data_IF_551302214581
#
_entry.id   IF_551302214581
#
_cell.length_a   1.000
_cell.length_b   1.000
_cell.length_c   1.000
_cell.angle_alpha   90.00
_cell.angle_beta   90.00
_cell.angle_gamma   90.00
#
_symmetry.space_group_name_H-M   'P 1'
#
loop_
_entity.id
_entity.type
_entity.pdbx_description
1 polymer ?
#
# COMPACT_ATOMS: atom_id res chain seq x y z
N UNK A 1 20.37 -3.47 -30.66
CA UNK A 1 20.47 -2.75 -29.75
C UNK A 1 21.36 -1.57 -29.47
N UNK A 2 22.81 -1.45 -30.08
CA UNK A 2 23.07 -0.32 -30.08
C UNK A 2 22.96 1.09 -30.84
N UNK A 3 21.64 0.89 -31.60
CA UNK A 3 21.66 1.60 -32.91
C UNK A 3 20.29 2.43 -32.11
N UNK A 4 19.68 2.02 -31.13
CA UNK A 4 18.47 3.09 -30.47
C UNK A 4 19.41 4.18 -29.59
N UNK A 5 20.17 4.11 -29.60
CA UNK A 5 20.91 5.00 -28.38
C UNK A 5 21.63 6.58 -29.15
N UNK A 6 21.38 6.27 -30.51
CA UNK A 6 22.12 7.58 -30.92
C UNK A 6 20.80 8.93 -31.16
N UNK A 7 19.53 8.70 -31.01
CA UNK A 7 18.72 9.90 -31.16
C UNK A 7 17.33 9.15 -30.10
N UNK A 8 17.09 9.57 -28.99
CA UNK A 8 16.59 9.01 -28.06
C UNK A 8 15.08 9.47 -28.27
N UNK A 9 14.62 10.55 -29.21
CA UNK A 9 13.54 11.13 -29.41
C UNK A 9 12.51 10.48 -30.50
N UNK A 10 13.12 10.16 -31.62
CA UNK A 10 12.93 9.00 -32.20
C UNK A 10 12.35 7.94 -31.99
N UNK A 11 12.96 7.18 -30.41
CA UNK A 11 12.86 5.88 -30.29
C UNK A 11 11.63 6.24 -28.85
N UNK A 12 11.48 7.58 -28.50
CA UNK A 12 10.58 7.78 -27.63
C UNK A 12 8.87 7.97 -28.41
N UNK A 13 9.11 8.79 -29.02
CA UNK A 13 7.96 8.55 -30.17
C UNK A 13 7.57 7.69 -31.05
N UNK A 14 8.64 6.61 -31.43
CA UNK A 14 8.17 5.73 -32.25
C UNK A 14 7.32 4.39 -30.76
N UNK A 15 7.93 4.35 -29.81
CA UNK A 15 7.24 3.41 -28.78
C UNK A 15 5.64 3.74 -28.35
N UNK A 16 5.46 5.44 -27.84
CA UNK A 16 4.62 6.06 -28.09
C UNK A 16 3.34 6.20 -29.20
N UNK A 17 4.05 6.10 -30.55
CA UNK A 17 2.78 5.46 -31.20
C UNK A 17 2.45 4.00 -31.35
N UNK A 18 3.12 3.44 -30.92
CA UNK A 18 3.13 2.28 -31.32
C UNK A 18 2.29 1.65 -29.87
N UNK A 19 2.40 2.34 -28.73
CA UNK A 19 1.50 2.17 -27.62
C UNK A 19 0.00 2.43 -28.20
N UNK A 20 0.23 3.79 -29.04
CA UNK A 20 -1.31 4.46 -28.92
C UNK A 20 -2.01 4.05 -30.26
N UNK A 21 -1.16 3.03 -31.35
CA UNK A 21 -1.99 2.12 -32.29
C UNK A 21 -2.49 0.84 -31.18
N UNK A 22 -1.40 0.45 -30.94
CA UNK A 22 -1.83 -0.71 -29.63
C UNK A 22 -3.85 -0.35 -29.09
N UNK A 23 -3.43 0.58 -28.31
CA UNK A 23 -4.47 1.09 -27.35
C UNK A 23 -5.33 1.05 -28.56
N UNK A 24 -5.59 2.02 -29.54
CA UNK A 24 -6.28 2.45 -30.44
C UNK A 24 -7.50 1.28 -31.53
N UNK A 25 -6.55 0.41 -31.34
CA UNK A 25 -7.27 -1.53 -31.91
C UNK A 25 -7.60 -2.08 -31.02
N UNK A 26 -7.64 -1.95 -29.75
CA UNK A 26 -7.79 -2.58 -28.55
C UNK A 26 -9.17 -2.21 -27.93
N UNK A 27 -9.34 -0.34 -28.59
CA UNK A 27 -10.49 0.00 -28.21
C UNK A 27 -11.42 -0.35 -29.29
N UNK A 28 -10.86 -0.34 -30.74
CA UNK A 28 -11.87 -0.46 -31.68
C UNK A 28 -12.53 -1.93 -31.95
N UNK A 29 -11.32 -2.84 -31.30
CA UNK A 29 -12.11 -4.60 -30.76
C UNK A 29 -13.12 -4.55 -30.21
N UNK A 30 -12.68 -3.63 -28.87
CA UNK A 30 -13.21 -3.59 -27.56
C UNK A 30 -14.67 -2.77 -28.22
N UNK A 31 -15.06 -2.12 -28.93
CA UNK A 31 -15.96 -0.93 -29.19
C UNK A 31 -16.71 -2.12 -30.04
N UNK A 32 -16.41 -2.51 -30.98
CA UNK A 32 -16.98 -3.87 -32.23
C UNK A 32 -17.45 -5.01 -31.57
N UNK A 33 -16.99 -5.29 -30.25
CA UNK A 33 -16.83 -6.99 -29.44
C UNK A 33 -18.38 -6.33 -28.27
N UNK A 34 -18.47 -4.97 -27.63
CA UNK A 34 -19.01 -4.59 -26.88
C UNK A 34 -20.11 -4.08 -27.45
N UNK A 35 -21.96 -4.16 -27.78
CA UNK A 35 -23.10 -3.73 -28.25
C UNK A 35 -23.40 -3.56 -26.53
N UNK A 36 -24.10 -2.52 -26.39
CA UNK A 36 -24.62 -2.20 -25.03
C UNK A 36 -25.76 -2.37 -24.55
N UNK A 37 -26.45 -3.53 -25.44
CA UNK A 37 -27.83 -3.89 -24.69
C UNK A 37 -27.46 -6.08 -24.34
N UNK A 38 -26.01 -6.45 -24.99
CA UNK A 38 -26.03 -7.87 -25.09
C UNK A 38 -24.41 -8.15 -24.01
N UNK A 39 -24.66 -8.87 -22.92
CA UNK A 39 -23.45 -9.20 -22.27
C UNK A 39 -22.82 -10.06 -23.32
N UNK A 40 -21.07 -9.25 -23.22
CA UNK A 40 -20.24 -10.69 -24.57
C UNK A 40 -19.99 -11.95 -24.17
N UNK A 41 -19.92 -12.43 -25.09
CA UNK A 41 -19.36 -13.48 -24.79
C UNK A 41 -18.29 -14.24 -23.98
N UNK A 42 -17.17 -13.16 -23.91
CA UNK A 42 -16.05 -13.50 -23.25
C UNK A 42 -16.16 -12.32 -22.08
N UNK A 43 -17.22 -11.65 -21.78
CA UNK A 43 -17.33 -10.80 -20.58
C UNK A 43 -16.41 -11.47 -19.65
N UNK A 44 -15.68 -12.24 -19.05
CA UNK A 44 -14.73 -12.36 -18.09
C UNK A 44 -13.37 -12.12 -18.37
N UNK A 45 -12.70 -12.70 -19.73
CA UNK A 45 -11.90 -12.64 -20.12
C UNK A 45 -12.08 -10.86 -19.93
N UNK A 46 -12.66 -10.17 -20.69
CA UNK A 46 -12.42 -8.76 -21.16
C UNK A 46 -12.13 -7.65 -20.01
N UNK A 47 -13.30 -8.47 -18.68
CA UNK A 47 -12.81 -8.46 -17.78
C UNK A 47 -11.60 -7.95 -16.78
N UNK A 48 -10.99 -9.20 -16.65
CA UNK A 48 -9.80 -9.68 -16.35
C UNK A 48 -8.75 -8.92 -17.00
N UNK A 49 -8.84 -8.80 -18.40
CA UNK A 49 -8.15 -7.61 -19.29
C UNK A 49 -8.46 -6.35 -18.97
N UNK A 50 -9.21 -6.06 -18.77
CA UNK A 50 -9.18 -4.64 -18.24
C UNK A 50 -8.74 -4.64 -16.65
N UNK A 51 -8.78 -5.40 -15.67
CA UNK A 51 -8.06 -5.15 -14.66
C UNK A 51 -6.79 -5.13 -14.59
N UNK A 52 -5.71 -6.26 -15.71
CA UNK A 52 -4.35 -5.98 -15.97
C UNK A 52 -4.20 -4.55 -16.83
N UNK A 53 -5.19 -3.80 -17.57
CA UNK A 53 -4.95 -2.83 -17.95
C UNK A 53 -4.55 -1.55 -17.11
N UNK A 54 -5.45 -1.63 -16.14
CA UNK A 54 -5.81 -0.92 -14.95
C UNK A 54 -4.43 -0.78 -13.97
N UNK A 55 -4.05 -2.08 -13.54
CA UNK A 55 -2.74 -2.02 -12.83
C UNK A 55 -2.01 -2.01 -13.40
N UNK A 56 -1.21 -2.07 -14.62
CA UNK A 56 -0.36 -1.35 -15.55
C UNK A 56 -0.30 0.42 -15.32
N UNK A 57 -1.63 0.88 -15.40
CA UNK A 57 -1.91 2.59 -15.61
C UNK A 57 -1.52 2.76 -14.74
N UNK A 58 -2.00 2.42 -12.84
CA UNK A 58 -1.68 2.74 -11.41
C UNK A 58 -0.06 2.83 -11.38
N UNK A 59 0.22 1.73 -11.66
CA UNK A 59 2.12 1.46 -11.47
C UNK A 59 2.75 2.07 -12.45
N UNK A 60 2.56 2.61 -13.61
CA UNK A 60 3.20 4.13 -13.98
C UNK A 60 2.64 5.08 -13.34
N UNK A 61 1.46 5.68 -13.81
CA UNK A 61 1.16 6.64 -12.65
C UNK A 61 2.24 6.66 -11.09
N UNK A 62 1.80 5.65 -10.40
CA UNK A 62 2.82 5.53 -9.31
C UNK A 62 4.13 6.18 -9.47
N UNK A 63 4.65 5.64 -10.79
CA UNK A 63 6.51 5.52 -11.09
C UNK A 63 6.40 7.20 -11.23
N UNK A 64 5.65 8.02 -12.22
CA UNK A 64 5.83 9.07 -12.34
C UNK A 64 5.86 9.73 -11.02
N UNK A 65 4.72 9.59 -10.24
CA UNK A 65 4.39 10.33 -8.80
C UNK A 65 5.94 10.14 -8.13
N UNK A 66 6.09 9.01 -7.90
CA UNK A 66 7.16 8.73 -6.66
C UNK A 66 8.45 9.92 -7.84
N UNK A 67 8.58 10.02 -8.96
CA UNK A 67 9.93 10.56 -9.52
C UNK A 67 9.14 11.72 -8.78
N UNK A 68 8.18 12.72 -9.02
CA UNK A 68 8.03 13.83 -8.85
C UNK A 68 7.95 13.84 -7.51
N UNK A 69 8.05 13.16 -6.59
CA UNK A 69 8.24 13.38 -5.10
C UNK A 69 9.97 13.54 -4.76
N UNK A 70 10.36 12.41 -5.32
CA UNK A 70 11.68 12.53 -5.07
C UNK A 70 12.85 13.69 -6.06
N UNK A 71 12.08 14.64 -7.23
CA UNK A 71 12.72 15.79 -7.45
C UNK A 71 12.12 16.66 -6.73
N UNK A 72 10.90 17.13 -5.26
CA UNK A 72 10.48 17.40 -4.63
C UNK A 72 11.34 17.09 -3.36
N UNK A 73 11.47 16.15 -2.83
CA UNK A 73 12.51 15.88 -1.63
C UNK A 73 14.08 16.72 -2.20
N UNK A 74 14.70 16.46 -3.40
CA UNK A 74 15.80 17.25 -3.05
C UNK A 74 15.61 18.20 -2.99
N UNK A 75 14.54 19.06 -3.59
CA UNK A 75 14.43 20.55 -3.73
C UNK A 75 14.49 21.35 -1.73
N UNK A 76 13.60 20.04 -1.11
CA UNK A 76 13.34 20.69 0.24
C UNK A 76 14.05 19.69 1.29
N UNK A 77 14.84 19.37 0.92
CA UNK A 77 16.20 18.57 1.60
C UNK A 77 15.50 17.23 2.58
N UNK A 78 14.23 16.95 2.05
CA UNK A 78 13.59 15.62 2.68
C UNK A 78 13.89 14.50 2.10
N UNK A 79 13.98 13.87 3.17
CA UNK A 79 14.69 11.99 2.80
C UNK A 79 13.11 11.60 1.80
N UNK A 80 13.83 10.85 0.94
CA UNK A 80 12.59 10.16 -0.35
C UNK A 80 11.69 9.21 0.86
N UNK A 81 12.53 8.74 1.87
CA UNK A 81 11.97 7.65 3.04
C UNK A 81 10.84 8.24 3.39
N UNK A 82 10.96 9.50 4.04
CA UNK A 82 9.66 10.34 4.79
C UNK A 82 8.53 10.87 4.20
N UNK A 83 8.96 11.21 2.65
CA UNK A 83 8.34 11.44 1.60
C UNK A 83 6.73 10.43 1.07
N UNK A 84 7.73 9.31 1.26
CA UNK A 84 7.09 7.49 0.81
C UNK A 84 6.31 7.44 2.13
N UNK A 85 6.73 7.60 3.71
CA UNK A 85 5.99 7.16 4.69
C UNK A 85 4.70 8.55 5.20
N UNK A 86 4.69 9.68 4.15
CA UNK A 86 3.64 10.91 4.96
C UNK A 86 2.89 10.61 3.47
N UNK A 87 3.23 11.43 1.94
CA UNK A 87 2.46 11.79 1.55
C UNK A 87 1.49 10.32 0.86
N UNK A 88 2.45 9.64 0.44
CA UNK A 88 2.19 8.37 -0.26
C UNK A 88 1.00 7.31 0.80
N UNK A 89 1.42 6.91 2.42
CA UNK A 89 0.68 6.81 3.25
C UNK A 89 -0.55 7.54 3.79
N UNK A 90 -0.45 8.73 3.86
CA UNK A 90 -1.83 9.80 3.82
C UNK A 90 -2.50 9.46 2.65
N UNK A 91 -2.01 9.89 1.41
CA UNK A 91 -2.77 9.86 0.19
C UNK A 91 -3.49 8.19 0.08
N UNK A 92 -3.11 7.08 0.21
CA UNK A 92 -3.75 5.72 0.26
C UNK A 92 -4.67 6.41 1.39
N UNK A 93 -4.42 6.72 2.74
CA UNK A 93 -5.36 6.46 3.97
C UNK A 93 -6.94 7.24 3.78
N UNK A 94 -6.52 8.35 2.53
CA UNK A 94 -7.32 9.59 2.58
C UNK A 94 -8.34 8.79 1.45
N UNK A 95 -7.74 8.30 0.36
CA UNK A 95 -8.57 7.59 -0.78
C UNK A 95 -9.70 6.88 0.08
N UNK A 96 -8.95 5.86 1.10
CA UNK A 96 -9.99 4.66 1.61
C UNK A 96 -10.57 4.93 2.58
N UNK A 97 -10.77 6.47 3.34
CA UNK A 97 -11.47 6.90 4.08
C UNK A 97 -12.78 7.86 3.02
N UNK A 98 -12.69 7.99 2.40
CA UNK A 98 -13.29 8.83 1.17
C UNK A 98 -14.60 7.61 0.45
N UNK A 99 -13.83 6.24 0.38
CA UNK A 99 -14.49 4.85 -0.15
C UNK A 99 -15.41 4.40 0.99
N UNK A 100 -14.99 4.48 2.12
CA UNK A 100 -15.51 4.33 3.34
C UNK A 100 -16.83 4.29 3.87
N UNK A 101 -16.64 5.79 3.67
CA UNK A 101 -17.32 7.25 3.90
C UNK A 101 -18.78 6.77 2.93
N UNK A 102 -18.17 6.63 1.63
CA UNK A 102 -19.05 6.61 0.56
C UNK A 102 -19.99 4.96 0.70
N UNK A 103 -19.57 3.86 0.79
CA UNK A 103 -20.14 2.81 1.30
C UNK A 103 -21.20 2.63 2.64
N UNK A 104 -20.50 3.62 3.81
CA UNK A 104 -21.55 4.23 4.85
C UNK A 104 -22.59 4.59 4.14
N UNK A 105 -22.42 5.48 3.60
CA UNK A 105 -23.63 6.64 2.87
C UNK A 105 -24.61 6.08 2.56
N UNK A 106 -24.35 4.97 1.79
CA UNK A 106 -24.83 4.10 0.80
C UNK A 106 -26.05 2.56 1.52
N UNK A 107 -25.54 2.90 3.13
CA UNK A 107 -26.75 1.97 3.65
C UNK A 107 -25.73 0.85 4.13
N UNK A 108 -24.22 0.60 3.76
CA UNK A 108 -23.58 -0.23 4.03
C UNK A 108 -22.70 -0.42 5.09
N UNK A 109 -22.61 0.04 6.13
CA UNK A 109 -21.60 0.51 7.22
C UNK A 109 -20.81 -0.98 7.86
N UNK A 110 -21.18 -2.45 7.44
CA UNK A 110 -20.75 -3.22 7.82
C UNK A 110 -19.81 -3.56 6.78
N UNK A 111 -19.85 -3.25 5.44
CA UNK A 111 -19.08 -3.69 4.32
C UNK A 111 -18.24 -2.21 4.70
N UNK A 112 -18.47 -1.24 4.86
CA UNK A 112 -17.16 -0.17 5.46
C UNK A 112 -16.32 -0.30 5.94
N UNK A 113 -16.97 -1.10 7.14
CA UNK A 113 -15.83 -1.38 8.38
C UNK A 113 -15.34 -2.58 8.11
N UNK A 114 -15.91 -3.67 7.07
CA UNK A 114 -14.84 -4.61 6.84
C UNK A 114 -13.53 -4.52 6.02
N UNK A 115 -14.05 -3.28 4.96
CA UNK A 115 -13.27 -2.86 4.37
C UNK A 115 -11.89 -1.73 4.93
N UNK A 116 -12.28 -0.74 5.80
CA UNK A 116 -11.27 0.17 6.70
C UNK A 116 -10.37 -1.28 7.51
N UNK A 117 -10.36 -2.17 7.93
CA UNK A 117 -10.00 -3.35 8.63
C UNK A 117 -9.41 -4.21 7.63
N UNK A 118 -9.76 -4.84 6.40
CA UNK A 118 -8.96 -5.51 5.32
C UNK A 118 -8.16 -4.75 4.57
N UNK A 119 -8.35 -3.44 3.94
CA UNK A 119 -7.30 -3.16 3.51
C UNK A 119 -5.88 -2.98 4.08
N UNK A 120 -5.48 -2.88 5.25
CA UNK A 120 -4.26 -2.40 6.06
C UNK A 120 -3.95 -3.96 6.29
N UNK A 121 -4.65 -4.72 6.92
CA UNK A 121 -4.56 -6.32 6.82
C UNK A 121 -3.83 -7.31 5.23
N UNK A 122 -4.39 -6.77 4.55
CA UNK A 122 -3.87 -6.97 2.94
C UNK A 122 -2.84 -6.49 2.44
N UNK A 123 -2.50 -5.43 2.82
CA UNK A 123 -1.63 -4.54 2.35
C UNK A 123 -0.18 -5.02 3.37
N UNK A 124 -0.30 -5.44 4.59
CA UNK A 124 0.92 -6.38 5.38
C UNK A 124 1.24 -7.68 4.73
N UNK A 125 -0.21 -8.23 4.41
CA UNK A 125 0.26 -9.78 4.16
C UNK A 125 0.66 -9.68 2.85
N UNK A 126 0.23 -8.98 1.74
CA UNK A 126 0.79 -9.07 0.41
C UNK A 126 2.09 -8.25 0.12
N UNK A 127 1.97 -6.99 0.57
CA UNK A 127 3.30 -6.18 0.88
C UNK A 127 4.34 -6.95 1.42
N UNK A 128 4.46 -6.89 2.60
CA UNK A 128 5.59 -6.72 3.73
C UNK A 128 5.24 -8.95 3.08
N UNK A 129 4.34 -9.76 3.37
CA UNK A 129 4.68 -11.38 3.80
C UNK A 129 5.05 -11.37 1.78
N UNK A 130 4.43 -11.48 1.42
CA UNK A 130 4.72 -11.70 -0.07
C UNK A 130 5.89 -11.17 -0.87
N UNK A 131 5.92 -9.18 -0.94
CA UNK A 131 6.77 -8.42 -1.39
C UNK A 131 8.58 -9.17 -0.51
N UNK A 132 8.70 -9.35 0.75
CA UNK A 132 8.99 -9.35 1.57
C UNK A 132 9.40 -10.63 1.20
N UNK A 133 9.15 -12.31 1.41
CA UNK A 133 9.37 -13.45 0.84
C UNK A 133 9.93 -13.37 -0.60
N UNK A 134 9.21 -12.49 -1.78
CA UNK A 134 9.95 -12.20 -3.15
C UNK A 134 10.95 -11.63 -3.03
N UNK A 135 11.77 -10.45 -2.37
CA UNK A 135 12.97 -10.05 -2.14
C UNK A 135 14.08 -10.73 -1.75
N UNK A 136 13.43 -11.46 -0.58
CA UNK A 136 14.14 -12.71 -0.09
C UNK A 136 15.22 -13.66 -0.67
N UNK A 137 13.88 -14.48 -1.95
CA UNK A 137 14.11 -15.43 -3.03
C UNK A 137 15.06 -14.59 -4.32
N UNK A 138 15.08 -13.41 -4.75
CA UNK A 138 16.08 -12.71 -5.37
C UNK A 138 16.77 -12.52 -4.73
N UNK A 139 17.33 -12.05 -3.60
CA UNK A 139 18.28 -11.53 -2.72
C UNK A 139 19.26 -13.10 -2.86
N UNK A 140 18.65 -14.49 -2.22
CA UNK A 140 19.35 -15.55 -2.24
C UNK A 140 19.66 -15.62 -3.72
N UNK A 141 18.90 -15.61 -4.91
CA UNK A 141 19.44 -15.99 -6.56
C UNK A 141 20.76 -15.06 -6.91
N UNK A 142 20.57 -13.59 -6.69
CA UNK A 142 21.76 -12.93 -6.48
C UNK A 142 22.94 -12.85 -6.08
N UNK A 143 22.72 -13.08 -4.56
CA UNK A 143 24.10 -13.96 -3.70
C UNK A 143 24.49 -14.78 -3.76
N UNK A 144 23.85 -16.30 -5.02
CA UNK A 144 24.42 -17.62 -5.26
C UNK A 144 25.12 -17.00 -6.78
N UNK A 145 24.73 -16.13 -7.22
CA UNK A 145 25.89 -15.61 -8.84
C UNK A 145 26.46 -15.07 -8.45
N UNK A 146 27.16 -14.75 -7.06
CA UNK A 146 28.01 -13.45 -6.78
C UNK A 146 29.09 -14.62 -5.47
N UNK A 147 28.85 -15.60 -5.02
CA UNK A 147 30.17 -16.18 -4.34
C UNK A 147 28.80 -17.91 -4.41
N UNK A 148 29.57 -18.66 -5.40
CA UNK A 148 28.99 -20.33 -5.24
C UNK A 148 29.78 -21.52 -4.61
N UNK A 149 30.92 -20.53 -3.22
CA UNK A 149 31.05 -21.74 -2.34
C UNK A 149 30.78 -21.30 -0.83
N UNK A 150 30.18 -20.81 -0.80
CA UNK A 150 28.96 -20.13 0.69
C UNK A 150 27.86 -20.96 0.75
N UNK A 151 27.29 -21.51 1.69
CA UNK A 151 26.00 -22.32 2.19
C UNK A 151 25.11 -21.39 2.61
N UNK A 152 23.57 -21.83 2.02
CA UNK A 152 22.39 -20.60 2.09
C UNK A 152 22.34 -20.33 3.48
N UNK A 153 23.11 -18.58 3.38
CA UNK A 153 22.31 -17.91 4.42
C UNK A 153 21.66 -16.99 4.32
N UNK A 154 20.00 -17.40 4.44
CA UNK A 154 18.90 -15.90 4.64
C UNK A 154 20.05 -14.81 6.33
N UNK A 155 20.21 -14.17 5.32
CA UNK A 155 20.50 -13.29 6.21
C UNK A 155 18.87 -12.26 6.47
N UNK A 156 18.22 -12.34 7.89
CA UNK A 156 17.49 -11.62 8.13
C UNK A 156 17.75 -10.25 7.89
N UNK A 157 16.42 -10.06 6.97
CA UNK A 157 16.74 -8.09 7.17
C UNK A 157 16.24 -8.02 8.42
N UNK A 158 17.10 -7.56 9.06
CA UNK A 158 17.03 -6.74 11.13
C UNK A 158 16.32 -5.53 10.23
N UNK A 159 14.88 -5.61 10.68
CA UNK A 159 14.01 -4.36 10.15
C UNK A 159 14.37 -4.16 11.98
N UNK A 160 15.09 -3.11 12.33
CA UNK A 160 15.40 -2.24 13.51
C UNK A 160 14.11 -2.01 14.21
N UNK A 161 13.27 -2.90 14.93
CA UNK A 161 11.49 -2.60 15.52
C UNK A 161 12.40 -1.47 16.22
N UNK A 162 12.07 -0.49 16.15
CA UNK A 162 12.41 0.84 17.11
C UNK A 162 10.95 -0.02 18.11
N UNK A 163 11.17 0.53 19.12
CA UNK A 163 9.84 0.46 20.58
C UNK A 163 8.63 1.02 20.34
N UNK A 164 8.72 2.17 19.59
CA UNK A 164 7.77 2.86 19.45
C UNK A 164 7.09 2.09 17.99
N UNK A 165 7.01 1.23 17.44
CA UNK A 165 7.10 0.48 16.07
C UNK A 165 5.90 -0.44 16.77
N UNK A 166 6.80 -1.67 17.90
CA UNK A 166 6.11 -2.47 18.81
C UNK A 166 4.81 -2.26 19.38
N UNK A 167 4.60 -0.63 20.23
CA UNK A 167 3.74 -0.25 20.91
C UNK A 167 2.60 0.60 20.00
N UNK A 168 2.70 0.99 18.80
CA UNK A 168 1.73 1.07 17.97
C UNK A 168 0.85 -0.16 17.43
N UNK A 169 2.04 -1.01 17.29
CA UNK A 169 1.09 -2.43 17.13
C UNK A 169 0.44 -2.92 17.81
N UNK A 170 1.04 -2.85 19.34
CA UNK A 170 -0.12 -3.65 20.33
C UNK A 170 -0.82 -2.98 20.73
N UNK A 171 -0.96 -1.25 21.00
CA UNK A 171 -1.72 -0.43 20.67
C UNK A 171 -3.25 -0.56 19.75
N UNK A 172 -2.68 -0.67 18.06
CA UNK A 172 -3.61 -0.99 17.40
C UNK A 172 -4.22 -2.53 17.34
N UNK A 173 -3.75 -3.61 17.88
CA UNK A 173 -4.04 -4.56 18.20
C UNK A 173 -5.06 -4.67 18.83
N UNK A 174 -4.55 -3.68 20.45
CA UNK A 174 -6.01 -3.49 21.86
C UNK A 174 -6.70 -2.96 20.95
N UNK A 175 -7.22 -2.39 20.34
CA UNK A 175 -8.00 -1.23 19.65
C UNK A 175 -8.91 -2.19 18.87
N UNK A 176 -8.41 -3.16 18.17
CA UNK A 176 -9.06 -4.19 17.45
C UNK A 176 -9.82 -5.28 18.30
N UNK A 177 -8.88 -5.74 19.31
CA UNK A 177 -9.77 -6.91 20.14
C UNK A 177 -11.03 -6.03 20.56
N UNK A 178 -11.12 -4.69 21.54
CA UNK A 178 -12.06 -3.97 22.03
C UNK A 178 -13.40 -3.93 20.89
N UNK A 179 -12.53 -3.25 19.47
CA UNK A 179 -14.07 -3.06 18.52
C UNK A 179 -14.55 -4.45 18.57
N UNK A 180 -13.73 -5.62 18.36
CA UNK A 180 -14.51 -6.98 18.05
C UNK A 180 -15.52 -7.69 19.58
N UNK A 181 -15.14 -7.15 20.69
CA UNK A 181 -16.20 -7.32 21.60
C UNK A 181 -17.59 -6.25 22.07
N UNK A 182 -16.95 -5.14 21.52
CA UNK A 182 -17.73 -3.76 22.03
C UNK A 182 -18.76 -3.74 20.78
N UNK A 183 -18.48 -3.93 19.54
CA UNK A 183 -19.48 -4.41 18.17
C UNK A 183 -20.75 -5.29 18.88
N UNK A 184 -20.64 -6.95 18.52
CA UNK A 184 -21.22 -7.84 19.00
C UNK A 184 -22.34 -7.27 20.49
N UNK A 185 -21.25 -6.69 21.61
CA UNK A 185 -22.17 -6.06 22.97
C UNK A 185 -23.10 -5.37 22.22
N UNK A 186 -22.84 -4.53 21.20
CA UNK A 186 -24.61 -2.98 21.23
C UNK A 186 -25.37 -4.04 19.69
N UNK A 187 -25.21 -5.28 19.74
CA UNK A 187 -26.05 -6.10 18.70
C UNK A 187 -26.13 -5.86 17.09
N UNK A 188 -24.42 -5.62 17.18
CA UNK A 188 -24.21 -5.13 15.84
C UNK A 188 -24.44 -3.92 14.63
N UNK A 189 -24.60 -3.15 15.92
CA UNK A 189 -25.24 -1.81 15.21
C UNK A 189 -24.27 -0.70 16.25
N UNK A 190 -23.83 -0.26 14.18
CA UNK A 190 -22.85 1.21 14.62
C UNK A 190 -23.76 2.19 14.83
N UNK A 191 -23.75 2.26 16.22
CA UNK A 191 -24.22 3.80 16.46
C UNK A 191 -23.39 4.54 16.94
N UNK A 192 -23.78 6.15 16.29
CA UNK A 192 -23.02 7.64 17.03
C UNK A 192 -22.05 7.35 18.01
N UNK A 193 -22.86 6.92 18.91
CA UNK A 193 -21.74 6.94 20.30
C UNK A 193 -20.56 6.13 19.88
N UNK A 194 -20.93 4.87 19.66
CA UNK A 194 -19.36 3.76 19.37
C UNK A 194 -18.54 4.86 18.28
N UNK A 195 -19.15 5.39 17.34
CA UNK A 195 -18.48 6.12 16.38
C UNK A 195 -16.84 7.78 17.53
N UNK A 196 -17.85 7.99 17.87
CA UNK A 196 -17.39 9.07 18.94
C UNK A 196 -16.65 8.41 19.91
N UNK A 197 -16.98 7.31 20.18
CA UNK A 197 -16.37 6.42 21.37
C UNK A 197 -14.79 6.29 20.58
N UNK A 198 -14.86 5.36 19.89
CA UNK A 198 -13.73 4.82 18.54
C UNK A 198 -12.75 6.40 18.76
N UNK A 199 -13.24 6.93 18.04
CA UNK A 199 -12.46 8.66 18.00
C UNK A 199 -11.58 8.83 19.06
N UNK A 200 -12.55 8.82 20.14
CA UNK A 200 -11.74 9.42 21.74
C UNK A 200 -10.73 8.23 22.24
N UNK A 201 -10.75 6.89 21.53
CA UNK A 201 -9.70 5.81 22.18
C UNK A 201 -8.50 6.04 21.12
N UNK A 202 -8.59 6.04 20.04
CA UNK A 202 -7.66 6.41 18.98
C UNK A 202 -6.99 7.78 19.57
N UNK A 203 -7.58 9.29 19.77
CA UNK A 203 -7.03 10.15 19.89
C UNK A 203 -6.77 9.86 21.49
N UNK A 204 -6.72 9.17 22.60
CA UNK A 204 -6.39 8.77 23.54
C UNK A 204 -4.93 7.69 23.62
N UNK A 205 -4.90 6.59 22.98
CA UNK A 205 -4.23 5.94 22.26
C UNK A 205 -2.67 6.66 21.71
N UNK A 206 -3.30 7.52 20.53
CA UNK A 206 -1.85 8.54 19.88
C UNK A 206 -1.82 9.34 20.93
N UNK A 207 -2.01 10.05 21.90
CA UNK A 207 -1.53 11.01 22.45
C UNK A 207 -0.46 10.42 23.71
N UNK A 208 -1.20 9.17 24.32
CA UNK A 208 -0.21 7.97 25.38
C UNK A 208 1.26 7.48 24.25
N UNK A 209 1.03 7.36 22.77
CA UNK A 209 2.06 7.12 22.21
C UNK A 209 3.68 8.28 22.24
N UNK A 210 2.49 9.44 21.78
CA UNK A 210 3.06 10.30 21.42
C UNK A 210 4.56 11.03 22.97
N UNK A 211 3.47 11.17 24.19
CA UNK A 211 4.07 10.78 25.49
C UNK A 211 5.04 10.49 25.60
N UNK A 212 4.96 8.60 25.72
CA UNK A 212 6.23 7.73 25.99
C UNK A 212 7.27 7.89 24.99
N UNK A 213 7.13 8.32 23.63
CA UNK A 213 8.07 9.04 22.64
C UNK A 213 8.59 9.70 23.19
N UNK A 214 8.25 10.91 23.50
CA UNK A 214 8.90 12.15 23.98
C UNK A 214 9.19 12.30 25.10
N UNK A 215 8.80 11.37 26.84
CA UNK A 215 9.69 10.99 27.27
C UNK A 215 10.96 10.02 27.49
N UNK A 216 10.95 9.64 26.66
CA UNK A 216 12.42 9.04 26.46
C UNK A 216 12.65 7.91 27.33
N UNK A 217 11.17 7.16 28.04
CA UNK A 217 11.22 6.35 28.79
C UNK A 217 11.88 4.70 28.24
N UNK A 218 11.63 4.70 26.61
CA UNK A 218 12.97 3.63 25.96
C UNK A 218 14.24 3.70 26.17
N UNK A 219 14.88 5.01 25.65
CA UNK A 219 16.13 5.47 25.59
C UNK A 219 16.43 5.12 26.86
N UNK A 220 16.05 5.38 28.39
CA UNK A 220 16.47 4.51 29.81
C UNK A 220 16.55 3.26 29.65
N UNK A 221 15.63 2.97 29.33
CA UNK A 221 15.39 0.98 28.92
C UNK A 221 16.36 0.47 28.51
N UNK A 222 16.51 1.13 27.22
CA UNK A 222 17.71 0.54 26.38
C UNK A 222 18.69 0.91 26.99
N UNK A 223 19.06 1.23 27.53
CA UNK A 223 20.38 1.80 28.20
C UNK A 223 20.84 1.00 29.35
N UNK A 224 19.66 0.76 30.39
CA UNK A 224 19.64 -0.23 31.30
C UNK A 224 20.37 -1.89 30.92
N UNK A 225 19.61 -2.00 29.33
CA UNK A 225 20.02 -3.24 29.48
C UNK A 225 21.18 -3.48 28.45
N UNK A 226 21.86 -2.95 28.79
CA UNK A 226 23.54 -3.06 28.16
C UNK A 226 24.26 -2.42 29.10
N UNK A 227 24.04 -2.41 30.52
CA UNK A 227 24.95 -2.36 32.00
C UNK A 227 24.90 -3.92 32.42
#
# INVERSE_FOLDING_TARGET
>A
MYDDLEQPGKVLVRMTLISLLGSTILLGILLLTTSPDRKPKYHFLLCFLGFIISIAWISTIAGEVVGVLKAVGVILGISEALLGLTVFAAGNSVGDLIADITVARLGYPVMALSACFGGPMLNILLGIGCGGAWMMTQAAKHRLKKHPDKPFRYKPYKIRIDGTLMISAITLLITLLLLLIVVPMNKWILSRKIGYGLIALWATGTAINLVVETTGVWTEVSLAGWS
#
